data_IF_882672622885
#
_entry.id   IF_882672622885
#
_cell.length_a   1.000
_cell.length_b   1.000
_cell.length_c   1.000
_cell.angle_alpha   90.00
_cell.angle_beta   90.00
_cell.angle_gamma   90.00
#
_symmetry.space_group_name_H-M   'P 1'
#
loop_
_entity.id
_entity.type
_entity.pdbx_description
1 polymer ?
#
# COMPACT_ATOMS: atom_id res chain seq x y z
N UNK A 1 23.80 -20.71 -16.87
CA UNK A 1 21.92 -20.49 -16.50
C UNK A 1 21.73 -19.35 -15.33
N UNK A 2 20.80 -18.82 -16.03
CA UNK A 2 20.57 -17.04 -14.68
C UNK A 2 19.75 -18.43 -13.45
N UNK A 3 19.46 -17.83 -12.53
CA UNK A 3 18.45 -18.50 -12.08
C UNK A 3 17.58 -17.05 -11.53
N UNK A 4 16.49 -17.38 -12.76
CA UNK A 4 14.97 -16.62 -12.56
C UNK A 4 14.47 -16.73 -10.89
N UNK A 5 14.52 -16.08 -10.54
CA UNK A 5 13.81 -15.98 -9.36
C UNK A 5 12.60 -15.65 -9.59
N UNK A 6 11.56 -16.88 -9.02
CA UNK A 6 9.78 -15.90 -9.35
C UNK A 6 9.20 -16.46 -7.67
N UNK A 7 8.37 -15.57 -6.92
CA UNK A 7 8.02 -15.96 -5.95
C UNK A 7 6.83 -15.70 -6.31
N UNK A 8 5.57 -16.83 -5.62
CA UNK A 8 3.96 -16.43 -5.65
C UNK A 8 4.03 -16.53 -4.08
N UNK A 9 3.27 -15.88 -3.83
CA UNK A 9 2.57 -15.46 -2.25
C UNK A 9 0.73 -15.20 -1.91
N UNK A 10 0.19 -16.00 -1.25
CA UNK A 10 -1.12 -15.53 -0.72
C UNK A 10 -1.71 -15.51 0.46
N UNK A 11 -2.75 -15.16 0.72
CA UNK A 11 -3.11 -15.02 2.04
C UNK A 11 -4.97 -15.05 1.98
N UNK A 12 -5.41 -15.31 3.16
CA UNK A 12 -6.95 -14.84 3.21
C UNK A 12 -7.58 -15.07 4.42
N UNK A 13 -8.02 -13.75 4.76
CA UNK A 13 -8.53 -13.45 6.70
C UNK A 13 -10.28 -13.16 6.27
N UNK A 14 -10.53 -13.97 7.30
CA UNK A 14 -11.95 -13.92 7.77
C UNK A 14 -11.89 -12.86 9.19
N UNK A 15 -12.66 -12.27 9.37
CA UNK A 15 -13.81 -11.15 10.80
C UNK A 15 -14.77 -11.47 10.38
N UNK A 16 -15.46 -12.32 12.31
CA UNK A 16 -16.79 -12.08 12.41
C UNK A 16 -16.62 -11.33 13.99
N UNK A 17 -18.05 -10.28 13.58
CA UNK A 17 -18.23 -9.84 14.76
C UNK A 17 -20.10 -9.78 15.09
N UNK A 18 -20.21 -9.08 16.01
CA UNK A 18 -21.47 -9.03 16.01
C UNK A 18 -22.58 -8.22 15.03
N UNK A 19 -21.63 -7.04 14.37
CA UNK A 19 -22.13 -6.14 13.68
C UNK A 19 -21.78 -5.77 12.50
N UNK A 20 -20.47 -6.89 12.09
CA UNK A 20 -19.56 -7.05 10.73
C UNK A 20 -19.06 -8.20 10.70
N UNK A 21 -19.39 -8.67 9.19
CA UNK A 21 -18.54 -9.59 9.08
C UNK A 21 -17.93 -9.55 7.72
N UNK A 22 -16.41 -10.12 7.71
CA UNK A 22 -15.70 -9.32 5.93
C UNK A 22 -15.00 -10.99 6.00
N UNK A 23 -14.65 -10.70 4.55
CA UNK A 23 -13.75 -11.85 3.78
C UNK A 23 -12.89 -10.83 3.39
N UNK A 24 -11.64 -11.30 3.49
CA UNK A 24 -10.60 -10.98 2.62
C UNK A 24 -9.09 -11.61 1.62
N UNK A 25 -8.87 -11.29 0.81
CA UNK A 25 -7.78 -12.38 0.37
C UNK A 25 -6.52 -11.25 -0.28
N UNK A 26 -5.69 -11.89 -0.38
CA UNK A 26 -4.45 -10.81 -1.02
C UNK A 26 -3.44 -11.92 -2.07
N UNK A 27 -2.73 -11.47 -2.60
CA UNK A 27 -2.02 -12.55 -3.70
C UNK A 27 -1.17 -11.53 -4.18
N UNK A 28 0.39 -12.18 -4.05
CA UNK A 28 1.52 -11.26 -4.75
C UNK A 28 2.26 -12.31 -5.48
N UNK A 29 2.91 -11.66 -7.10
CA UNK A 29 3.83 -12.13 -7.31
C UNK A 29 4.91 -11.22 -7.85
N UNK A 30 6.16 -11.71 -7.81
CA UNK A 30 7.33 -10.95 -7.95
C UNK A 30 8.15 -12.08 -8.52
N UNK A 31 8.90 -11.51 -9.49
CA UNK A 31 9.61 -11.85 -10.49
C UNK A 31 10.95 -11.30 -10.53
N UNK A 32 12.49 -12.00 -9.90
CA UNK A 32 13.40 -11.15 -10.85
C UNK A 32 14.10 -11.36 -12.14
N UNK A 33 14.47 -10.45 -12.75
CA UNK A 33 15.12 -10.49 -14.05
C UNK A 33 16.80 -10.72 -13.75
N UNK A 34 17.10 -10.97 -14.94
CA UNK A 34 18.88 -11.45 -14.77
C UNK A 34 19.74 -9.56 -14.66
N UNK A 35 18.83 -9.04 -15.11
CA UNK A 35 19.52 -7.23 -14.93
C UNK A 35 19.07 -6.53 -13.72
N UNK A 36 18.90 -7.54 -12.48
CA UNK A 36 18.95 -6.89 -11.09
C UNK A 36 17.17 -6.47 -10.76
N UNK A 37 16.21 -5.91 -11.95
CA UNK A 37 15.17 -5.47 -12.12
C UNK A 37 14.59 -6.49 -11.68
N UNK A 38 13.30 -6.11 -10.93
CA UNK A 38 12.47 -6.64 -10.28
C UNK A 38 10.82 -6.53 -10.97
N UNK A 39 9.96 -7.30 -11.15
CA UNK A 39 8.46 -7.15 -11.10
C UNK A 39 8.05 -7.58 -10.13
N UNK A 40 7.22 -6.73 -9.05
CA UNK A 40 5.58 -6.79 -8.33
C UNK A 40 4.55 -6.83 -8.83
N UNK A 41 3.47 -8.06 -8.36
CA UNK A 41 2.14 -7.47 -8.85
C UNK A 41 1.59 -8.13 -7.60
N UNK A 42 0.27 -7.56 -7.11
CA UNK A 42 -0.28 -7.71 -6.01
C UNK A 42 -1.74 -7.34 -6.49
N UNK A 43 -2.33 -8.38 -5.62
CA UNK A 43 -4.38 -8.19 -5.85
C UNK A 43 -4.63 -8.27 -4.71
N UNK A 44 -5.81 -7.97 -4.23
CA UNK A 44 -5.86 -7.46 -2.99
C UNK A 44 -7.87 -7.47 -3.42
N UNK A 45 -8.54 -8.49 -2.76
CA UNK A 45 -9.87 -8.39 -2.74
C UNK A 45 -10.38 -8.72 -1.16
N UNK A 46 -11.33 -7.26 -1.19
CA UNK A 46 -12.02 -8.06 0.47
C UNK A 46 -13.45 -7.52 0.44
N UNK A 47 -14.76 -8.57 0.60
CA UNK A 47 -15.92 -8.06 0.96
C UNK A 47 -16.75 -8.18 2.09
N UNK A 48 -17.61 -7.38 2.68
CA UNK A 48 -18.38 -7.81 4.43
C UNK A 48 -19.34 -8.31 3.70
N UNK A 49 -19.50 -9.61 4.05
CA UNK A 49 -20.90 -10.31 4.28
C UNK A 49 -22.26 -10.12 4.97
N UNK A 50 -21.98 -8.97 6.11
CA UNK A 50 -23.03 -7.88 6.58
C UNK A 50 -21.69 -6.49 7.08
N UNK A 51 -22.27 -5.80 7.37
CA UNK A 51 -21.92 -4.60 7.62
C UNK A 51 -22.85 -3.56 8.67
N UNK A 52 -23.18 -3.42 9.49
CA UNK A 52 -23.78 -2.69 10.48
C UNK A 52 -23.36 -1.18 11.21
N UNK A 53 -22.07 -1.32 10.79
CA UNK A 53 -20.92 -0.46 11.80
C UNK A 53 -21.43 1.36 11.30
N UNK A 54 -21.68 1.88 12.18
CA UNK A 54 -21.75 3.41 12.02
C UNK A 54 -20.65 4.31 11.83
N UNK A 55 -19.29 3.69 11.52
CA UNK A 55 -18.28 4.44 11.29
C UNK A 55 -17.21 3.82 10.66
N UNK A 56 -16.24 4.24 9.97
CA UNK A 56 -15.05 3.72 9.23
C UNK A 56 -14.26 2.57 10.16
N UNK A 57 -14.39 2.55 11.05
CA UNK A 57 -13.08 1.87 12.05
C UNK A 57 -13.30 0.64 11.74
N UNK A 58 -14.14 -0.22 10.91
CA UNK A 58 -13.77 -1.75 10.10
C UNK A 58 -13.83 -1.73 8.81
N UNK A 59 -14.08 -0.31 8.10
CA UNK A 59 -13.89 -0.65 6.84
C UNK A 59 -12.73 -0.69 6.26
N UNK A 60 -12.38 -0.92 4.76
CA UNK A 60 -11.25 -1.79 4.07
C UNK A 60 -10.69 -0.27 4.20
N UNK A 61 -9.17 -0.13 4.12
CA UNK A 61 -8.72 1.26 3.56
C UNK A 61 -8.21 1.68 1.96
N UNK A 62 -8.64 2.24 1.49
CA UNK A 62 -7.83 2.68 0.26
C UNK A 62 -6.42 2.90 0.25
N UNK A 63 -6.46 4.27 0.72
CA UNK A 63 -4.94 4.51 0.98
C UNK A 63 -4.31 4.10 1.91
N UNK A 64 -4.98 3.77 2.99
CA UNK A 64 -4.72 4.28 4.73
C UNK A 64 -5.52 2.65 5.40
N UNK A 65 -4.54 1.64 5.86
CA UNK A 65 -5.89 0.64 6.46
C UNK A 65 -5.80 1.16 8.08
N UNK A 66 -7.48 0.98 8.28
CA UNK A 66 -7.66 1.00 9.45
C UNK A 66 -7.01 -0.34 10.91
N UNK A 67 -5.90 1.00 11.49
CA UNK A 67 -4.82 -0.02 12.30
C UNK A 67 -5.31 -0.37 13.41
N UNK A 68 -6.94 -1.35 13.39
CA UNK A 68 -7.54 -0.80 14.74
C UNK A 68 -7.12 -3.15 15.71
N UNK A 69 -6.84 -3.37 14.39
CA UNK A 69 -5.96 -4.78 14.96
C UNK A 69 -4.56 -4.52 15.62
N UNK A 70 -3.73 -3.55 15.23
CA UNK A 70 -2.26 -3.19 15.76
C UNK A 70 -1.81 -3.65 15.34
N UNK A 71 -1.51 -4.80 14.12
CA UNK A 71 -0.75 -5.50 13.30
C UNK A 71 0.19 -5.05 12.19
N UNK A 72 -0.20 -3.25 11.93
CA UNK A 72 0.98 -2.68 11.43
C UNK A 72 2.24 -1.65 11.95
N UNK A 73 3.40 -1.84 11.61
CA UNK A 73 4.31 -1.43 11.61
C UNK A 73 4.13 0.09 11.42
N UNK A 74 3.28 1.04 12.58
CA UNK A 74 2.95 2.35 12.17
C UNK A 74 3.67 2.77 13.17
N UNK A 75 4.36 4.14 13.01
CA UNK A 75 5.40 4.91 13.59
C UNK A 75 4.60 5.64 14.73
N UNK A 76 3.86 6.38 14.43
CA UNK A 76 2.26 7.41 14.63
C UNK A 76 1.35 6.99 14.21
N UNK A 77 1.16 5.95 15.19
CA UNK A 77 -0.58 5.51 15.07
C UNK A 77 -1.64 6.56 15.16
N UNK A 78 -1.63 7.48 15.84
CA UNK A 78 -2.43 8.38 16.39
C UNK A 78 -2.46 9.54 15.78
N UNK A 79 -1.69 9.91 14.75
CA UNK A 79 -1.34 11.28 13.82
C UNK A 79 -1.94 11.04 12.70
N UNK A 80 -2.71 11.97 12.65
CA UNK A 80 -3.83 12.24 11.57
C UNK A 80 -3.47 13.43 10.46
N UNK A 81 -2.57 14.07 11.04
CA UNK A 81 -2.13 15.29 10.37
C UNK A 81 -0.22 14.95 10.45
N UNK A 82 0.64 16.28 9.62
CA UNK A 82 1.90 16.06 10.08
C UNK A 82 2.54 14.97 9.34
N UNK A 83 3.93 14.82 9.86
CA UNK A 83 4.56 13.55 8.84
C UNK A 83 4.33 12.01 9.17
N UNK A 84 3.79 11.83 10.01
CA UNK A 84 3.30 10.32 10.37
C UNK A 84 2.37 9.83 9.60
N UNK A 85 1.67 11.06 9.51
CA UNK A 85 0.10 10.74 9.08
C UNK A 85 0.32 10.64 6.80
N UNK A 86 1.53 10.40 6.83
CA UNK A 86 1.85 10.45 5.53
C UNK A 86 2.63 9.02 5.20
N UNK A 87 2.67 8.02 6.46
CA UNK A 87 3.69 6.58 6.17
C UNK A 87 2.01 5.97 5.66
N UNK A 88 3.05 5.11 4.79
CA UNK A 88 2.65 4.50 3.57
C UNK A 88 2.76 2.68 4.38
N UNK A 89 1.46 1.67 4.11
CA UNK A 89 1.42 0.66 4.81
C UNK A 89 1.00 -0.53 3.53
N UNK A 90 1.80 -1.28 2.94
CA UNK A 90 1.24 -2.07 1.90
C UNK A 90 0.30 -3.03 2.10
N UNK A 91 -1.04 -2.72 2.72
CA UNK A 91 -2.14 -3.31 2.93
C UNK A 91 -3.76 -3.14 2.39
N UNK A 92 -4.53 -3.85 2.46
CA UNK A 92 -5.91 -3.77 1.49
C UNK A 92 -5.74 -3.31 -0.03
N UNK A 93 -5.76 -1.64 -0.09
CA UNK A 93 -6.24 -1.19 -0.96
C UNK A 93 -5.04 -0.58 -1.62
N UNK A 94 -3.75 -0.41 -0.82
CA UNK A 94 -2.25 -0.21 -0.70
C UNK A 94 -2.09 0.77 -2.27
N UNK A 95 -2.94 1.85 -2.27
CA UNK A 95 -2.96 2.93 -2.91
C UNK A 95 -2.15 4.18 -2.17
N UNK A 96 -0.52 4.61 -3.29
CA UNK A 96 0.29 5.71 -2.56
C UNK A 96 -0.77 7.40 -2.81
N UNK A 97 -1.43 7.48 -3.85
CA UNK A 97 -2.50 9.01 -3.62
C UNK A 97 -3.18 8.90 -2.57
N UNK A 98 -3.68 9.92 -1.94
CA UNK A 98 -4.67 10.12 -0.92
C UNK A 98 -5.73 10.66 -2.09
N UNK A 99 -6.66 9.87 -1.57
CA UNK A 99 -8.13 10.15 -2.37
C UNK A 99 -8.97 10.88 -1.22
N UNK A 100 -10.21 11.59 -1.83
CA UNK A 100 -10.75 12.31 -1.04
C UNK A 100 -11.93 11.04 -0.29
N UNK A 101 -12.50 9.50 -0.72
CA UNK A 101 -12.96 8.71 0.16
C UNK A 101 -11.96 7.52 -0.10
N UNK A 102 -11.38 7.04 1.17
CA UNK A 102 -10.35 6.94 1.73
C UNK A 102 -10.92 4.85 2.38
N UNK A 103 -12.01 5.11 2.52
CA UNK A 103 -12.84 3.45 3.23
C UNK A 103 -13.39 3.23 1.94
N UNK A 104 -14.02 1.91 2.57
CA UNK A 104 -14.66 0.87 1.07
C UNK A 104 -15.97 0.06 2.14
N UNK A 105 -17.23 0.29 2.83
CA UNK A 105 -17.52 -0.24 3.43
C UNK A 105 -18.49 -1.87 3.01
N UNK A 106 -18.47 -1.58 1.33
CA UNK A 106 -18.98 -2.72 0.85
C UNK A 106 -18.23 -3.69 0.66
N UNK A 107 -17.10 -3.45 -0.28
CA UNK A 107 -16.35 -3.90 -0.84
C UNK A 107 -14.83 -3.19 -1.35
N UNK A 108 -14.39 -3.99 -2.05
CA UNK A 108 -12.76 -3.14 -2.22
C UNK A 108 -12.01 -4.40 -3.28
N UNK A 109 -11.50 -3.91 -4.40
CA UNK A 109 -10.86 -4.99 -5.40
C UNK A 109 -9.59 -4.27 -5.64
N UNK A 110 -8.45 -4.21 -5.40
CA UNK A 110 -7.19 -3.53 -5.66
C UNK A 110 -6.14 -4.54 -6.49
N UNK A 111 -5.22 -3.98 -7.47
CA UNK A 111 -4.50 -4.43 -8.00
C UNK A 111 -3.32 -3.49 -8.25
N UNK A 112 -2.29 -3.65 -7.97
CA UNK A 112 -1.12 -2.98 -7.47
C UNK A 112 0.17 -3.87 -8.39
N UNK A 113 1.07 -2.76 -9.06
CA UNK A 113 1.99 -3.06 -10.28
C UNK A 113 3.31 -2.19 -9.81
N UNK A 114 4.20 -3.03 -9.64
CA UNK A 114 5.53 -1.83 -9.61
C UNK A 114 6.84 -2.76 -10.44
N UNK A 115 7.48 -1.87 -10.98
CA UNK A 115 9.10 -2.57 -12.05
C UNK A 115 9.66 -1.40 -11.89
N UNK A 116 11.14 -2.39 -11.38
CA UNK A 116 12.52 -1.39 -11.01
C UNK A 116 12.96 -1.03 -12.93
N UNK A 117 13.38 0.13 -12.67
CA UNK A 117 13.62 0.97 -13.58
C UNK A 117 15.04 1.43 -13.67
N UNK A 118 15.47 1.52 -12.51
CA UNK A 118 17.14 1.36 -12.04
C UNK A 118 16.90 0.87 -10.44
N UNK A 119 18.36 0.58 -10.03
CA UNK A 119 18.61 -0.37 -8.66
C UNK A 119 17.75 0.55 -7.73
N UNK A 120 17.27 1.51 -7.64
CA UNK A 120 16.84 2.48 -6.42
C UNK A 120 15.72 3.24 -6.74
N UNK A 121 14.95 2.79 -8.10
CA UNK A 121 13.82 3.23 -9.05
C UNK A 121 13.07 2.69 -9.33
N UNK A 122 11.90 2.58 -8.78
CA UNK A 122 10.76 1.79 -9.42
C UNK A 122 10.21 2.88 -9.76
N UNK A 123 9.12 2.35 -10.86
CA UNK A 123 7.69 3.01 -11.44
C UNK A 123 6.53 2.14 -10.67
N UNK A 124 5.53 2.60 -10.23
CA UNK A 124 4.32 1.78 -10.09
C UNK A 124 3.27 2.10 -10.56
N UNK A 125 2.06 1.72 -10.92
CA UNK A 125 0.87 1.94 -11.13
C UNK A 125 -0.24 0.66 -10.59
N UNK A 126 -1.31 1.82 -9.71
CA UNK A 126 -2.26 1.12 -9.15
C UNK A 126 -3.93 1.32 -9.57
N UNK A 127 -4.63 0.17 -9.63
CA UNK A 127 -5.99 0.21 -10.29
C UNK A 127 -7.31 -0.36 -9.31
N UNK A 128 -8.54 -0.07 -9.37
CA UNK A 128 -9.06 -0.70 -8.23
C UNK A 128 -10.62 -0.27 -8.42
N UNK A 129 -11.51 -1.11 -7.36
CA UNK A 129 -12.87 -0.25 -7.47
C UNK A 129 -12.64 -0.61 -6.31
N UNK A 130 -14.27 0.28 -5.53
CA UNK A 130 -14.50 0.04 -4.24
C UNK A 130 -15.98 0.50 -4.08
N UNK A 131 -16.73 0.16 -2.99
CA UNK A 131 -17.91 0.06 -3.04
C UNK A 131 -18.32 1.06 -1.41
N UNK A 132 -19.25 1.88 -1.25
CA UNK A 132 -20.01 2.10 -0.01
C UNK A 132 -21.34 1.96 -0.33
N UNK A 133 -21.99 1.75 0.90
CA UNK A 133 -23.80 1.24 1.42
C UNK A 133 -24.24 2.76 0.70
N UNK A 134 -25.31 2.87 -0.26
CA UNK A 134 -25.77 4.09 -0.40
C UNK A 134 -25.13 4.54 -1.38
N UNK A 135 -24.04 4.16 -1.85
CA UNK A 135 -23.57 4.85 -3.49
C UNK A 135 -23.09 3.99 -4.28
N UNK A 136 -22.85 4.69 -5.46
CA UNK A 136 -22.55 3.78 -6.35
C UNK A 136 -20.47 3.62 -6.87
N UNK A 137 -20.82 2.27 -7.09
CA UNK A 137 -19.06 1.76 -7.13
C UNK A 137 -18.20 2.78 -7.53
N UNK A 138 -17.10 3.40 -6.87
CA UNK A 138 -16.12 3.91 -7.75
C UNK A 138 -15.04 3.42 -8.69
N UNK A 139 -14.20 3.49 -9.30
CA UNK A 139 -13.12 3.24 -9.69
C UNK A 139 -12.03 4.40 -9.00
N UNK A 140 -10.62 3.66 -8.88
CA UNK A 140 -9.75 4.62 -8.87
C UNK A 140 -8.10 4.33 -9.39
N UNK A 141 -7.45 4.73 -9.79
CA UNK A 141 -6.02 4.44 -9.99
C UNK A 141 -5.17 5.79 -9.91
N UNK A 142 -4.13 5.06 -9.71
CA UNK A 142 -2.80 6.13 -9.25
C UNK A 142 -1.20 4.84 -9.88
N UNK A 143 -0.73 6.50 -9.95
CA UNK A 143 0.84 5.91 -10.82
C UNK A 143 2.02 6.73 -10.19
N UNK A 144 3.56 6.23 -9.97
CA UNK A 144 4.10 7.26 -9.77
C UNK A 144 5.66 6.50 -9.43
N UNK A 145 6.55 7.13 -8.69
CA UNK A 145 8.24 6.50 -8.81
C UNK A 145 8.02 5.80 -7.16
N UNK A 146 8.74 4.95 -6.97
CA UNK A 146 9.13 4.44 -5.80
C UNK A 146 11.03 4.82 -5.60
N UNK A 147 11.06 5.39 -4.88
CA UNK A 147 12.83 5.40 -4.86
C UNK A 147 12.77 4.58 -3.42
N UNK A 148 13.71 3.54 -3.44
CA UNK A 148 14.61 2.46 -2.46
C UNK A 148 15.43 2.97 -2.24
N UNK A 149 15.45 4.06 -1.10
CA UNK A 149 17.24 4.77 -0.59
C UNK A 149 17.72 4.06 0.14
N UNK A 150 17.09 3.17 0.86
CA UNK A 150 17.69 2.48 1.40
C UNK A 150 16.80 0.77 1.89
N UNK A 151 17.46 -0.06 0.68
CA UNK A 151 16.58 -1.47 0.41
C UNK A 151 15.62 -2.24 1.81
N UNK A 152 14.66 -1.86 1.45
CA UNK A 152 13.65 -2.30 2.64
C UNK A 152 13.52 -1.70 4.29
N UNK A 153 13.90 -0.60 4.00
CA UNK A 153 14.47 0.39 5.47
C UNK A 153 13.68 1.87 5.04
N UNK A 154 13.66 2.29 4.03
CA UNK A 154 13.70 3.60 4.03
C UNK A 154 13.34 3.60 2.54
N UNK A 155 11.56 3.86 2.21
CA UNK A 155 11.32 3.87 0.53
C UNK A 155 10.40 5.51 0.59
N UNK A 156 10.35 5.85 -0.58
CA UNK A 156 9.80 7.15 -0.72
C UNK A 156 8.36 6.96 -2.10
N UNK A 157 7.19 7.22 -1.86
CA UNK A 157 6.37 7.11 -2.78
C UNK A 157 6.03 8.59 -3.12
N UNK A 158 6.16 8.14 -4.52
CA UNK A 158 6.29 9.73 -5.37
C UNK A 158 5.23 10.03 -6.61
N UNK A 159 3.91 10.11 -5.79
CA UNK A 159 2.78 10.12 -6.92
C UNK A 159 2.60 11.18 -7.85
N UNK A 160 2.76 10.55 -9.21
CA UNK A 160 2.62 11.27 -10.17
C UNK A 160 1.15 11.85 -11.33
N UNK A 161 0.66 10.51 -10.57
CA UNK A 161 -1.18 11.14 -11.75
C UNK A 161 -1.73 10.11 -10.58
N UNK A 162 -3.00 10.36 -10.77
CA UNK A 162 -4.15 9.67 -10.11
C UNK A 162 -5.36 10.21 -10.65
N UNK A 163 -6.64 9.30 -9.83
CA UNK A 163 -8.18 9.85 -10.34
C UNK A 163 -8.17 11.30 -9.36
N UNK A 164 -7.41 11.58 -9.07
CA UNK A 164 -7.60 13.24 -8.49
C UNK A 164 -6.76 14.27 -9.85
N UNK A 165 -5.93 13.49 -10.88
CA UNK A 165 -5.73 14.52 -11.67
C UNK A 165 -4.49 14.25 -11.76
N UNK A 166 -3.46 15.84 -11.86
CA UNK A 166 -2.38 15.29 -12.14
C UNK A 166 -1.57 16.15 -10.56
N UNK A 167 -0.47 15.14 -10.35
CA UNK A 167 -0.42 15.54 -8.81
C UNK A 167 0.47 16.44 -8.31
N UNK A 168 1.42 16.48 -9.61
CA UNK A 168 2.66 17.48 -8.99
C UNK A 168 2.37 19.06 -9.25
N UNK A 169 1.33 19.37 -9.83
CA UNK A 169 0.85 20.78 -10.30
C UNK A 169 0.49 21.19 -8.32
N UNK A 170 0.54 20.61 -7.90
CA UNK A 170 -0.39 20.93 -6.03
C UNK A 170 0.58 21.66 -5.60
N UNK A 171 0.55 22.75 -4.91
CA UNK A 171 1.07 23.55 -3.91
C UNK A 171 1.96 22.64 -2.95
N UNK A 172 0.89 22.22 -2.65
CA UNK A 172 1.14 20.99 -1.19
C UNK A 172 1.60 19.72 -1.39
N UNK A 173 2.52 19.46 -2.82
CA UNK A 173 2.89 17.87 -3.31
C UNK A 173 4.06 17.44 -2.60
N UNK A 174 4.02 17.86 -1.71
CA UNK A 174 5.25 16.82 -0.21
C UNK A 174 4.32 16.60 0.83
N UNK A 175 3.27 16.86 1.04
CA UNK A 175 2.17 16.07 1.68
C UNK A 175 1.86 15.20 0.92
N UNK A 176 1.79 14.71 -0.22
CA UNK A 176 1.52 13.76 -0.85
C UNK A 176 2.28 12.74 -1.13
N UNK A 177 3.61 12.97 -0.90
CA UNK A 177 4.88 11.90 -0.75
C UNK A 177 4.37 11.27 -0.09
N UNK A 178 4.47 9.65 0.26
CA UNK A 178 4.76 8.69 1.04
C UNK A 178 5.82 8.19 1.50
N UNK A 179 6.15 7.77 2.53
CA UNK A 179 7.33 6.60 2.68
C UNK A 179 6.85 5.22 4.00
N UNK A 180 7.45 5.11 3.51
CA UNK A 180 7.99 3.35 4.59
C UNK A 180 9.06 3.73 5.43
N UNK A 181 9.58 3.30 6.87
CA UNK A 181 10.42 2.99 7.34
C UNK A 181 9.68 2.20 8.45
N UNK A 182 11.34 1.28 8.12
CA UNK A 182 10.84 0.17 8.75
C UNK A 182 12.24 0.71 10.49
N UNK A 183 11.61 0.56 11.64
CA UNK A 183 12.95 0.73 12.88
C UNK A 183 12.68 -0.44 13.57
N UNK A 184 13.57 -1.52 13.08
CA UNK A 184 14.12 -3.16 13.58
C UNK A 184 15.63 -2.39 14.54
N UNK A 185 15.64 -2.73 15.52
CA UNK A 185 17.05 -2.61 16.62
C UNK A 185 17.90 -4.30 15.73
N UNK A 186 17.65 -5.43 15.30
CA UNK A 186 18.26 -5.67 14.39
C UNK A 186 18.74 -4.94 12.86
N UNK A 187 17.82 -4.31 12.23
CA UNK A 187 18.05 -3.51 11.19
C UNK A 187 19.24 -2.27 11.18
N UNK A 188 18.90 -1.96 12.72
CA UNK A 188 20.10 -0.69 12.84
C UNK A 188 21.47 -1.08 12.65
N UNK A 189 21.45 -2.31 12.99
CA UNK A 189 23.07 -3.12 13.49
C UNK A 189 24.02 -3.15 11.63
N UNK A 190 22.64 -3.98 10.94
CA UNK A 190 23.05 -4.54 9.70
C UNK A 190 23.12 -3.38 8.81
N UNK A 191 22.95 -2.10 9.28
CA UNK A 191 23.29 -0.95 8.65
C UNK A 191 24.66 -0.14 8.08
N UNK A 192 25.45 -0.63 9.99
CA UNK A 192 26.56 -0.52 10.15
C UNK A 192 27.57 -1.55 9.02
N UNK A 193 26.88 -2.46 9.38
CA UNK A 193 27.74 -3.89 8.73
C UNK A 193 27.95 -3.95 6.96
N UNK A 194 27.69 -3.63 6.32
CA UNK A 194 27.52 -3.88 4.94
C UNK A 194 27.56 -2.08 4.08
N UNK A 195 29.16 -2.63 3.94
CA UNK A 195 29.93 -1.80 2.96
C UNK A 195 30.08 -0.12 3.81
N UNK A 196 30.86 -0.24 4.54
CA UNK A 196 32.56 0.15 4.39
C UNK A 196 33.93 -0.91 3.56
N UNK A 197 33.79 -2.15 3.31
CA UNK A 197 34.55 -2.66 2.60
C UNK A 197 33.68 -3.67 0.93
#
# INVERSE_FOLDING_TARGET
NSELIEQFSYGTDFQLSNRFGKISGQMQYRKLFENNRFLNLRAFAGVFTHNDTSNDFFSFGIDRPSDYLFDYALIGRSESTGLFSRQFVNAEGAFKSKFTTRYANQYILAINAGFTIYDWIEMYGDVGTFKNEGYKPQYVYDSGLRLNLVQDYFELYLPIYSSNGFELNDKNYGERIRFIVTLSPKTLTSLFTRRWF
#
